data_IF_937879865382
#
_entry.id   IF_937879865382
#
_cell.length_a   1.000
_cell.length_b   1.000
_cell.length_c   1.000
_cell.angle_alpha   90.00
_cell.angle_beta   90.00
_cell.angle_gamma   90.00
#
_symmetry.space_group_name_H-M   'P 1'
#
loop_
_entity.id
_entity.type
_entity.pdbx_description
1 polymer ?
#
# COMPACT_ATOMS: atom_id res chain seq x y z
N UNK A 1 10.23 -6.34 -4.15
CA UNK A 1 9.04 -6.24 -3.93
C UNK A 1 9.48 -4.66 -3.88
N UNK A 2 8.94 -3.65 -4.86
CA UNK A 2 8.85 -2.51 -4.73
C UNK A 2 10.46 -1.65 -4.97
N UNK A 3 10.96 -1.89 -5.21
CA UNK A 3 12.34 -1.37 -5.46
C UNK A 3 12.61 -0.11 -6.01
N UNK A 4 11.87 0.06 -6.93
CA UNK A 4 12.05 1.09 -7.92
C UNK A 4 11.61 2.13 -7.90
N UNK A 5 10.60 2.05 -6.30
CA UNK A 5 10.08 3.02 -5.63
C UNK A 5 10.87 3.72 -4.11
N UNK A 6 10.68 4.64 -4.15
CA UNK A 6 11.14 5.85 -2.75
C UNK A 6 10.62 4.66 -1.78
N UNK A 7 11.13 4.88 -0.59
CA UNK A 7 10.53 4.25 0.77
C UNK A 7 9.27 5.18 1.50
N UNK A 8 8.77 6.26 0.84
CA UNK A 8 7.38 6.67 0.65
C UNK A 8 6.71 6.97 -0.48
N UNK A 9 5.63 6.53 -0.69
CA UNK A 9 4.95 6.82 -2.12
C UNK A 9 3.88 7.97 -2.35
N UNK A 10 3.99 8.67 -2.88
CA UNK A 10 2.49 8.94 -3.35
C UNK A 10 1.53 8.39 -3.45
N UNK A 11 0.14 8.45 -3.25
CA UNK A 11 -1.12 8.05 -3.90
C UNK A 11 -0.89 7.05 -4.87
N UNK A 12 -0.57 8.33 -6.15
CA UNK A 12 -0.32 8.06 -7.64
C UNK A 12 0.88 6.94 -8.10
N UNK A 13 1.76 6.91 -6.99
CA UNK A 13 2.60 5.72 -6.99
C UNK A 13 2.26 4.51 -6.37
N UNK A 14 1.39 4.59 -5.10
CA UNK A 14 1.27 3.66 -4.96
C UNK A 14 0.06 2.78 -6.05
N UNK A 15 -0.87 3.61 -6.18
CA UNK A 15 -1.73 2.86 -7.48
C UNK A 15 -1.64 2.32 -8.43
N UNK A 16 -0.34 2.61 -8.77
CA UNK A 16 0.99 2.05 -10.02
C UNK A 16 1.37 0.58 -9.48
N UNK A 17 2.00 0.46 -8.30
CA UNK A 17 2.71 -0.30 -7.79
C UNK A 17 1.10 -1.43 -7.51
N UNK A 18 0.30 -1.04 -7.00
CA UNK A 18 -0.57 -1.87 -6.67
C UNK A 18 -1.31 -2.61 -8.15
N UNK A 19 -1.17 -1.45 -9.11
CA UNK A 19 -2.14 -1.60 -10.36
C UNK A 19 -3.66 -1.61 -9.66
N UNK A 20 -4.03 -0.50 -9.51
CA UNK A 20 -5.64 -0.12 -8.70
C UNK A 20 -6.07 1.61 -8.99
N UNK A 21 -7.15 1.51 -8.97
CA UNK A 21 -7.53 2.81 -9.40
C UNK A 21 -7.72 3.19 -8.01
N UNK A 22 -7.83 5.32 -8.08
CA UNK A 22 -7.72 5.93 -6.36
C UNK A 22 -8.73 5.40 -5.55
N UNK A 23 -10.17 5.20 -5.82
CA UNK A 23 -11.39 4.63 -5.08
C UNK A 23 -10.62 3.60 -4.64
N UNK A 24 -10.04 2.11 -4.96
CA UNK A 24 -10.00 1.31 -4.17
C UNK A 24 -8.90 1.55 -3.52
N UNK A 25 -7.54 2.57 -4.13
CA UNK A 25 -6.27 2.62 -3.22
C UNK A 25 -7.28 3.39 -1.67
N UNK A 26 -8.25 4.77 -1.54
CA UNK A 26 -8.96 5.23 -0.61
C UNK A 26 -9.76 4.48 0.29
N UNK A 27 -10.30 3.18 -0.24
CA UNK A 27 -11.05 2.23 0.41
C UNK A 27 -10.22 1.68 0.80
N UNK A 28 -8.87 1.21 0.94
CA UNK A 28 -7.82 0.57 1.45
C UNK A 28 -7.30 1.39 2.91
N UNK A 29 -6.88 2.66 2.73
CA UNK A 29 -6.88 3.71 3.03
C UNK A 29 -7.60 3.67 4.66
N UNK A 30 -9.04 4.35 4.08
CA UNK A 30 -9.57 4.46 4.96
C UNK A 30 -10.16 3.30 6.07
N UNK A 31 -10.17 2.41 5.65
CA UNK A 31 -10.41 0.76 5.97
C UNK A 31 -9.13 0.51 7.04
N UNK A 32 -7.97 1.10 6.49
CA UNK A 32 -6.93 0.37 7.60
C UNK A 32 -6.27 -1.01 6.99
N UNK A 33 -6.29 -1.01 5.79
CA UNK A 33 -5.93 -2.38 5.35
C UNK A 33 -4.69 -1.77 5.08
N UNK A 34 -4.61 -0.78 4.27
CA UNK A 34 -3.50 -0.19 3.92
C UNK A 34 -2.92 0.79 4.65
N UNK A 35 -1.60 1.02 5.28
CA UNK A 35 -1.15 1.91 6.35
C UNK A 35 -0.77 3.12 5.50
N UNK A 36 -0.86 4.55 5.60
CA UNK A 36 -0.50 5.22 5.37
C UNK A 36 -0.48 6.92 6.02
N UNK A 37 -0.67 7.97 5.85
CA UNK A 37 -0.92 8.93 6.46
C UNK A 37 -1.07 10.44 5.36
N UNK A 38 -1.83 11.38 5.74
CA UNK A 38 -1.99 12.29 5.15
C UNK A 38 -0.68 13.45 5.38
N UNK A 39 -0.25 13.72 4.32
CA UNK A 39 0.56 14.99 4.72
C UNK A 39 0.16 16.14 4.37
N UNK A 40 -0.93 17.00 4.60
CA UNK A 40 -2.09 18.11 4.15
C UNK A 40 -2.85 17.34 2.78
N UNK A 41 -2.64 17.96 1.84
CA UNK A 41 -3.71 17.18 0.88
C UNK A 41 -3.30 15.56 0.30
N UNK A 42 -2.05 15.74 0.47
CA UNK A 42 -1.31 14.38 -0.12
C UNK A 42 -1.19 13.28 0.91
N UNK A 43 -1.73 11.90 0.30
CA UNK A 43 -1.60 11.10 1.10
C UNK A 43 0.02 10.26 0.98
N UNK A 44 0.77 10.13 2.02
CA UNK A 44 1.94 9.47 1.91
C UNK A 44 2.28 7.46 2.28
N UNK A 45 2.38 7.20 1.41
CA UNK A 45 2.41 5.54 1.73
C UNK A 45 3.49 4.96 1.97
N UNK A 46 4.26 4.34 3.26
CA UNK A 46 5.50 4.07 3.06
C UNK A 46 5.28 2.74 2.53
N UNK A 47 6.55 2.42 1.48
CA UNK A 47 6.30 1.13 0.91
C UNK A 47 6.67 0.00 1.70
N UNK A 48 6.62 0.03 3.06
CA UNK A 48 6.64 -1.23 3.58
C UNK A 48 5.31 -1.37 3.98
N UNK A 49 4.51 -0.52 4.09
CA UNK A 49 2.99 -0.60 3.77
C UNK A 49 2.32 -1.19 2.80
N UNK A 50 3.09 -1.10 1.98
CA UNK A 50 2.82 -2.07 0.73
C UNK A 50 3.34 -3.23 0.02
N UNK A 51 4.05 -3.62 0.61
CA UNK A 51 5.06 -4.95 1.12
C UNK A 51 3.40 -5.86 1.99
N UNK A 52 3.53 -5.03 3.11
CA UNK A 52 2.66 -5.89 4.16
C UNK A 52 1.21 -6.38 3.36
N UNK A 53 0.62 -5.22 2.76
CA UNK A 53 -0.59 -5.32 2.15
C UNK A 53 -0.65 -6.46 1.19
N UNK A 54 0.66 -5.96 0.04
CA UNK A 54 0.05 -7.02 -0.81
C UNK A 54 0.96 -8.56 -0.06
N UNK A 55 1.64 -8.93 0.88
CA UNK A 55 1.71 -10.28 0.93
C UNK A 55 1.08 -11.01 1.83
N UNK A 56 -0.07 -9.97 2.49
CA UNK A 56 -1.35 -10.18 3.20
C UNK A 56 -2.26 -10.59 2.33
N UNK A 57 -2.78 -9.52 1.21
CA UNK A 57 -3.49 -9.94 0.43
C UNK A 57 -3.75 -11.25 -0.70
N UNK A 58 -2.11 -11.57 -0.62
CA UNK A 58 -1.70 -12.88 -1.53
C UNK A 58 -1.61 -14.18 -0.68
N UNK A 59 -1.93 -13.99 0.63
CA UNK A 59 -2.19 -15.06 1.18
C UNK A 59 -0.86 -15.64 1.91
N UNK A 60 0.45 -14.61 1.40
CA UNK A 60 1.89 -15.49 1.72
C UNK A 60 2.48 -15.47 3.40
N UNK A 61 1.92 -14.42 4.20
CA UNK A 61 1.82 -14.62 5.31
C UNK A 61 0.99 -15.58 5.94
N UNK A 62 0.12 -15.78 5.44
CA UNK A 62 -0.49 -17.04 6.40
C UNK A 62 0.20 -18.32 5.66
N UNK A 63 0.26 -18.77 4.63
CA UNK A 63 1.31 -19.38 4.31
C UNK A 63 2.51 -19.70 5.34
N UNK A 64 3.27 -19.30 5.15
CA UNK A 64 4.47 -19.20 6.49
C UNK A 64 4.06 -19.28 7.85
N UNK A 65 3.05 -18.65 8.55
CA UNK A 65 2.07 -18.88 9.56
C UNK A 65 2.07 -19.73 10.47
N UNK A 66 1.53 -20.88 9.10
CA UNK A 66 1.35 -21.78 9.58
C UNK A 66 2.09 -23.19 10.13
#
# INVERSE_FOLDING_TARGET
MFETYDDILTAEEACQALKIGYNALYTLLQSGKLKGYRNGRVWRIPKASLIAYATDAAGLHSAYGK
#
